data_IF_151473578884
#
_entry.id   IF_151473578884
#
_cell.length_a   1.000
_cell.length_b   1.000
_cell.length_c   1.000
_cell.angle_alpha   90.00
_cell.angle_beta   90.00
_cell.angle_gamma   90.00
#
_symmetry.space_group_name_H-M   'P 1'
#
loop_
_entity.id
_entity.type
_entity.pdbx_description
1 polymer ?
#
# COMPACT_ATOMS: atom_id res chain seq x y z
N UNK A 1 -41.95 -50.33 24.74
CA UNK A 1 -42.07 -50.32 23.57
C UNK A 1 -42.00 -49.01 22.91
N UNK A 2 -43.34 -48.38 22.96
CA UNK A 2 -44.00 -47.49 22.25
C UNK A 2 -43.80 -46.21 22.34
N UNK A 3 -43.42 -45.69 23.90
CA UNK A 3 -42.67 -44.58 24.45
C UNK A 3 -41.83 -44.49 24.26
N UNK A 4 -41.10 -45.44 24.05
CA UNK A 4 -39.44 -45.29 23.66
C UNK A 4 -38.92 -44.60 22.84
N UNK A 5 -39.97 -45.01 21.42
CA UNK A 5 -39.22 -44.50 19.75
C UNK A 5 -39.60 -43.17 19.67
N UNK A 6 -40.79 -42.51 20.54
CA UNK A 6 -41.07 -41.30 20.84
C UNK A 6 -40.37 -40.69 21.51
N UNK A 7 -39.89 -40.71 22.29
CA UNK A 7 -38.84 -40.54 23.39
C UNK A 7 -37.29 -40.05 22.40
N UNK A 8 -37.14 -41.26 21.32
CA UNK A 8 -35.99 -41.46 20.71
C UNK A 8 -36.05 -40.43 19.44
N UNK A 9 -37.46 -40.29 19.43
CA UNK A 9 -37.52 -39.10 17.73
C UNK A 9 -37.38 -37.99 18.78
N UNK A 10 -38.06 -37.38 19.49
CA UNK A 10 -37.77 -36.02 19.92
C UNK A 10 -36.41 -35.38 20.61
N UNK A 11 -35.60 -36.80 20.87
CA UNK A 11 -34.17 -36.65 20.95
C UNK A 11 -33.38 -35.99 19.96
N UNK A 12 -33.51 -37.11 18.98
CA UNK A 12 -33.21 -36.76 16.99
C UNK A 12 -33.39 -35.79 16.93
N UNK A 13 -34.67 -34.90 17.11
CA UNK A 13 -35.29 -33.76 16.49
C UNK A 13 -34.46 -32.40 17.24
N UNK A 14 -34.59 -32.63 18.63
CA UNK A 14 -33.94 -31.57 19.46
C UNK A 14 -32.41 -31.47 19.14
N UNK A 15 -32.04 -32.39 18.62
CA UNK A 15 -29.80 -32.51 18.37
C UNK A 15 -30.14 -31.87 17.29
N UNK A 16 -30.84 -32.49 16.18
CA UNK A 16 -30.51 -31.54 14.79
C UNK A 16 -31.02 -30.03 15.07
N UNK A 17 -31.53 -29.71 15.83
CA UNK A 17 -32.52 -28.30 15.88
C UNK A 17 -31.21 -27.52 16.50
N UNK A 18 -30.95 -28.15 17.74
CA UNK A 18 -29.60 -27.38 18.06
C UNK A 18 -28.35 -27.20 17.57
N UNK A 19 -28.03 -28.93 17.13
CA UNK A 19 -27.04 -28.40 16.46
C UNK A 19 -26.43 -28.69 15.15
N UNK A 20 -27.46 -28.01 14.18
CA UNK A 20 -28.01 -28.27 12.50
C UNK A 20 -27.39 -29.33 12.11
N UNK A 21 -27.20 -29.32 11.04
CA UNK A 21 -26.25 -30.29 9.80
C UNK A 21 -25.36 -29.93 9.89
N UNK A 22 -24.13 -30.91 9.92
CA UNK A 22 -22.71 -30.50 9.66
C UNK A 22 -22.54 -29.93 8.29
N UNK A 23 -22.00 -28.82 8.24
CA UNK A 23 -21.68 -28.48 6.92
C UNK A 23 -22.78 -27.05 6.70
N UNK A 24 -23.57 -26.54 7.70
CA UNK A 24 -24.14 -25.40 7.39
C UNK A 24 -22.74 -24.61 7.72
N UNK A 25 -23.01 -23.08 7.07
CA UNK A 25 -22.54 -21.83 7.17
C UNK A 25 -22.88 -20.96 8.61
N UNK A 26 -22.45 -20.78 9.61
CA UNK A 26 -22.71 -19.95 10.61
C UNK A 26 -22.16 -18.47 10.75
N UNK A 27 -22.87 -17.49 10.92
CA UNK A 27 -22.57 -16.44 10.91
C UNK A 27 -21.64 -16.03 12.47
N UNK A 28 -21.63 -16.61 12.96
CA UNK A 28 -21.29 -16.45 14.47
C UNK A 28 -20.03 -16.75 14.70
N UNK A 29 -18.58 -16.52 15.31
CA UNK A 29 -17.43 -17.40 15.46
C UNK A 29 -18.26 -18.82 16.17
N UNK A 30 -17.43 -20.12 15.50
CA UNK A 30 -17.52 -21.22 15.52
C UNK A 30 -17.06 -21.15 17.73
N UNK A 31 -18.10 -22.27 18.34
CA UNK A 31 -17.82 -23.04 19.70
C UNK A 31 -15.90 -23.64 19.61
N UNK A 32 -15.43 -23.08 20.74
CA UNK A 32 -14.36 -23.34 20.87
C UNK A 32 -14.46 -24.43 22.22
N UNK A 33 -13.75 -25.43 22.32
CA UNK A 33 -14.74 -26.60 23.10
C UNK A 33 -13.22 -26.56 24.34
N UNK A 34 -12.05 -26.13 24.29
CA UNK A 34 -10.47 -26.19 24.51
C UNK A 34 -9.79 -25.04 23.61
N UNK A 35 -9.94 -23.58 24.61
CA UNK A 35 -9.51 -22.55 24.01
C UNK A 35 -8.00 -22.11 24.25
N UNK A 36 -7.48 -22.75 25.46
CA UNK A 36 -5.89 -22.82 26.31
C UNK A 36 -5.43 -22.36 25.05
N UNK A 37 -4.45 -21.22 25.33
CA UNK A 37 -3.78 -20.51 24.46
C UNK A 37 -3.84 -19.89 22.75
N UNK A 38 -5.61 -19.99 22.79
CA UNK A 38 -6.08 -19.25 21.77
C UNK A 38 -6.44 -17.58 22.18
N UNK A 39 -6.44 -17.79 23.03
CA UNK A 39 -6.67 -16.00 23.41
C UNK A 39 -5.48 -15.88 24.54
N UNK A 40 -4.46 -15.89 24.52
CA UNK A 40 -3.22 -15.58 25.03
C UNK A 40 -3.13 -14.51 26.54
N UNK A 41 -2.55 -13.81 27.49
CA UNK A 41 -2.63 -12.83 28.30
C UNK A 41 -1.63 -12.06 28.00
N UNK A 42 -1.71 -11.85 26.22
CA UNK A 42 -0.61 -11.18 25.83
C UNK A 42 -1.47 -10.12 24.85
N UNK A 43 -0.39 -9.19 24.57
CA UNK A 43 -0.90 -8.32 22.88
C UNK A 43 -0.31 -8.54 22.04
N UNK A 44 -1.14 -8.61 20.74
CA UNK A 44 -0.68 -8.68 19.56
C UNK A 44 -0.89 -7.54 18.92
N UNK A 45 0.44 -7.36 18.04
CA UNK A 45 -0.13 -6.30 16.80
C UNK A 45 -1.60 -6.17 16.59
N UNK A 46 -2.25 -4.66 16.59
CA UNK A 46 -3.24 -4.61 15.88
C UNK A 46 -4.38 -5.33 16.70
N UNK A 47 -4.16 -5.54 18.18
CA UNK A 47 -5.00 -5.81 19.12
C UNK A 47 -5.49 -4.95 19.78
N UNK A 48 -6.91 -5.47 20.44
CA UNK A 48 -7.59 -4.17 21.48
C UNK A 48 -7.23 -4.67 23.03
N UNK A 49 -6.70 -3.23 23.17
CA UNK A 49 -6.76 -2.90 24.98
C UNK A 49 -7.74 -2.61 25.76
N UNK A 50 -8.68 -2.83 26.97
CA UNK A 50 -9.09 -2.84 28.21
C UNK A 50 -8.42 -1.28 28.94
N UNK A 51 -6.96 -1.28 28.44
CA UNK A 51 -6.57 -0.63 29.24
C UNK A 51 -6.25 1.10 28.77
N UNK A 52 -5.76 1.20 27.52
CA UNK A 52 -5.89 2.46 27.02
C UNK A 52 -7.75 2.70 26.65
N UNK A 53 -7.51 4.24 26.66
CA UNK A 53 -8.94 5.19 26.58
C UNK A 53 -9.09 4.58 24.63
N UNK A 54 -8.19 3.92 24.01
CA UNK A 54 -8.63 4.79 22.19
C UNK A 54 -8.98 3.01 22.11
N UNK A 55 -8.90 2.42 23.06
CA UNK A 55 -9.32 0.74 22.68
C UNK A 55 -7.34 -0.02 21.96
N UNK A 56 -6.53 0.69 22.00
CA UNK A 56 -5.92 0.39 21.43
C UNK A 56 -4.41 -0.36 21.68
N UNK A 57 -4.00 -1.14 21.63
CA UNK A 57 -2.17 -1.82 22.33
C UNK A 57 -1.32 -1.23 21.58
N UNK A 58 -1.59 -0.61 19.75
CA UNK A 58 -0.44 -0.17 19.86
C UNK A 58 -0.27 1.53 19.80
N UNK A 59 0.82 1.96 20.60
CA UNK A 59 0.86 3.23 20.81
C UNK A 59 1.57 3.98 20.04
N UNK A 60 1.23 5.29 19.98
CA UNK A 60 2.47 5.95 18.98
C UNK A 60 3.39 6.58 19.43
N UNK A 61 3.82 6.14 18.65
CA UNK A 61 6.07 6.53 19.20
C UNK A 61 5.69 8.08 19.36
N UNK A 62 6.48 8.42 20.62
CA UNK A 62 6.54 9.85 20.89
C UNK A 62 7.07 11.04 19.85
N UNK A 63 6.71 11.88 19.89
CA UNK A 63 7.67 12.77 19.09
C UNK A 63 8.47 12.89 18.75
N UNK A 64 9.97 13.44 17.89
CA UNK A 64 11.28 13.65 17.88
C UNK A 64 12.15 12.07 18.51
N UNK A 65 11.64 11.12 18.44
CA UNK A 65 12.12 9.93 18.93
C UNK A 65 12.98 9.38 17.52
N UNK A 66 14.08 8.79 18.04
CA UNK A 66 14.95 8.36 16.32
C UNK A 66 15.22 7.10 16.96
N UNK A 67 14.92 5.52 15.81
CA UNK A 67 15.17 4.65 16.23
C UNK A 67 16.72 4.30 15.96
N UNK A 68 16.94 3.18 16.52
CA UNK A 68 18.46 2.95 16.28
C UNK A 68 19.03 1.90 15.13
N UNK A 69 17.74 1.34 14.69
CA UNK A 69 17.47 0.76 12.96
C UNK A 69 17.10 1.32 12.49
N UNK A 70 17.17 1.89 11.29
CA UNK A 70 16.31 2.18 10.27
C UNK A 70 16.69 3.53 10.50
N UNK A 71 17.67 4.55 11.05
CA UNK A 71 17.89 5.41 10.44
C UNK A 71 19.00 5.74 9.29
N UNK A 72 18.57 6.72 8.54
CA UNK A 72 19.62 7.01 7.44
C UNK A 72 20.37 8.32 7.30
N UNK A 73 21.40 8.40 7.31
CA UNK A 73 22.01 9.13 7.62
C UNK A 73 22.27 9.85 6.18
N UNK A 74 22.03 9.35 5.02
CA UNK A 74 22.07 10.16 3.76
C UNK A 74 20.99 11.29 3.48
N UNK A 75 20.86 12.63 3.87
CA UNK A 75 19.66 13.19 4.09
C UNK A 75 18.77 13.23 2.51
N UNK A 76 19.24 12.91 1.60
CA UNK A 76 18.96 13.09 0.12
C UNK A 76 18.02 11.31 0.13
N UNK A 77 18.51 10.55 0.53
CA UNK A 77 18.20 9.50 0.49
C UNK A 77 16.58 9.36 1.38
N UNK A 78 17.00 9.77 2.44
CA UNK A 78 15.90 9.89 3.82
C UNK A 78 14.38 10.92 3.17
N UNK A 79 14.84 11.66 3.03
CA UNK A 79 14.30 13.26 2.80
C UNK A 79 13.92 13.94 1.61
N UNK A 80 14.55 13.68 0.48
CA UNK A 80 14.55 13.76 -0.97
C UNK A 80 15.43 15.41 -0.63
N UNK A 81 15.70 15.91 0.12
CA UNK A 81 16.67 17.22 0.22
C UNK A 81 18.04 17.42 -0.01
N UNK A 82 18.25 18.64 -0.23
CA UNK A 82 19.91 18.76 -0.46
C UNK A 82 20.10 19.27 0.72
N UNK A 83 21.39 19.53 1.75
CA UNK A 83 21.93 19.95 2.63
C UNK A 83 21.60 21.67 3.37
N UNK A 84 21.24 22.12 2.10
CA UNK A 84 20.49 23.39 2.06
C UNK A 84 19.29 23.77 2.61
N UNK A 85 18.15 22.18 2.45
CA UNK A 85 17.09 22.12 2.42
C UNK A 85 16.49 22.71 1.26
N UNK A 86 16.76 22.53 0.49
CA UNK A 86 16.00 22.58 -0.89
C UNK A 86 15.76 21.47 -1.42
N UNK A 87 14.38 21.06 -2.20
CA UNK A 87 14.53 20.11 -3.21
C UNK A 87 14.97 19.37 -3.98
N UNK A 88 15.74 18.47 -3.77
CA UNK A 88 16.85 17.89 -4.49
C UNK A 88 16.28 17.35 -5.76
N UNK A 89 17.32 17.91 -7.35
CA UNK A 89 17.25 17.13 -8.55
C UNK A 89 18.09 15.70 -8.33
N UNK A 90 17.64 14.53 -9.09
CA UNK A 90 18.21 13.78 -9.41
C UNK A 90 18.00 12.08 -8.35
N UNK A 91 18.29 11.22 -8.83
CA UNK A 91 17.84 10.26 -8.25
C UNK A 91 19.55 10.31 -6.60
N UNK A 92 19.34 9.59 -5.38
CA UNK A 92 20.11 9.48 -4.51
C UNK A 92 20.71 8.14 -4.92
N UNK A 93 20.04 7.49 -5.76
CA UNK A 93 19.85 5.62 -6.10
C UNK A 93 20.61 5.45 -7.45
N UNK A 94 21.25 4.23 -7.55
CA UNK A 94 21.42 3.93 -9.31
C UNK A 94 20.11 3.54 -9.69
N UNK A 95 19.39 4.39 -10.94
CA UNK A 95 18.16 3.95 -11.58
C UNK A 95 18.91 2.55 -12.60
N UNK A 96 18.65 1.31 -12.14
CA UNK A 96 18.57 -0.06 -12.26
C UNK A 96 17.40 -0.93 -13.30
N UNK A 97 17.33 -1.48 -14.15
CA UNK A 97 16.19 -2.44 -14.00
C UNK A 97 15.26 -3.09 -13.21
N UNK A 98 15.70 -3.19 -12.21
CA UNK A 98 15.62 -3.77 -11.24
C UNK A 98 14.83 -2.96 -10.22
N UNK A 99 15.25 -1.87 -9.81
CA UNK A 99 14.78 -0.51 -9.50
C UNK A 99 13.30 -0.17 -10.02
N UNK A 100 13.62 -0.24 -11.65
CA UNK A 100 12.50 0.39 -12.65
C UNK A 100 11.21 -0.69 -12.41
N UNK A 101 11.20 -2.30 -12.64
CA UNK A 101 10.58 -2.99 -12.31
C UNK A 101 10.23 -3.49 -10.82
N UNK A 102 10.85 -2.25 -9.35
CA UNK A 102 10.24 -2.55 -8.87
C UNK A 102 9.38 -1.10 -8.76
N UNK A 103 9.31 -0.16 -9.15
CA UNK A 103 8.78 0.82 -9.13
C UNK A 103 7.61 0.64 -9.74
N UNK A 104 7.70 0.28 -10.94
CA UNK A 104 6.08 -0.43 -11.46
C UNK A 104 5.33 -0.72 -10.44
N UNK A 105 6.21 -2.12 -9.76
CA UNK A 105 5.10 -2.96 -9.03
C UNK A 105 4.32 -1.77 -7.99
N UNK A 106 5.26 -1.21 -7.26
CA UNK A 106 4.58 -0.68 -6.23
C UNK A 106 3.53 0.86 -6.40
N UNK A 107 3.83 1.29 -7.74
CA UNK A 107 2.91 2.00 -8.73
C UNK A 107 1.98 1.76 -8.80
N UNK A 108 1.68 0.31 -9.58
CA UNK A 108 0.50 -0.11 -9.69
C UNK A 108 -0.49 -0.43 -8.51
N UNK A 109 -0.02 -0.82 -7.79
CA UNK A 109 -0.49 -1.05 -5.90
C UNK A 109 -1.18 0.36 -5.55
N UNK A 110 -0.15 1.37 -5.11
CA UNK A 110 -0.01 2.43 -4.64
C UNK A 110 -0.79 3.81 -5.33
N UNK A 111 -0.30 3.90 -6.54
CA UNK A 111 -0.63 5.49 -6.98
C UNK A 111 -1.59 5.16 -8.50
N UNK A 112 -1.69 3.95 -9.34
CA UNK A 112 -2.63 3.57 -10.45
C UNK A 112 -3.92 3.67 -10.38
N UNK A 113 -4.65 3.55 -8.90
CA UNK A 113 -6.49 3.56 -8.45
C UNK A 113 -6.51 5.21 -8.42
N UNK A 114 -5.38 6.08 -8.60
CA UNK A 114 -5.63 7.63 -8.49
C UNK A 114 -5.31 8.25 -9.96
N UNK A 115 -3.92 7.61 -10.41
CA UNK A 115 -3.11 8.27 -11.50
C UNK A 115 -3.16 7.73 -12.56
N UNK A 116 -4.31 7.23 -12.67
CA UNK A 116 -4.01 5.91 -13.86
C UNK A 116 -2.67 4.88 -14.24
N UNK A 117 -2.71 4.55 -15.02
CA UNK A 117 -1.77 3.15 -15.45
C UNK A 117 -0.86 4.08 -16.15
N UNK A 118 -1.18 5.17 -16.69
CA UNK A 118 -0.22 5.69 -17.97
C UNK A 118 0.28 7.28 -16.77
N UNK A 119 -0.21 7.25 -15.27
CA UNK A 119 0.26 8.39 -15.07
C UNK A 119 -0.94 9.68 -15.79
N UNK A 120 -1.52 9.73 -16.54
CA UNK A 120 -2.78 10.60 -16.57
C UNK A 120 -3.84 11.46 -16.24
N UNK A 121 -3.95 10.91 -15.02
CA UNK A 121 -4.88 11.40 -13.78
C UNK A 121 -6.40 11.08 -14.08
N UNK A 122 -6.03 9.18 -14.92
CA UNK A 122 -7.70 8.63 -14.89
C UNK A 122 -7.72 7.92 -14.28
N UNK A 123 -7.29 7.52 -13.09
CA UNK A 123 -7.20 6.09 -12.66
C UNK A 123 -8.90 6.34 -12.10
N UNK A 124 -9.04 4.94 -11.57
CA UNK A 124 -10.89 4.37 -11.53
C UNK A 124 -10.98 5.07 -10.51
N UNK A 125 -10.71 5.77 -9.27
CA UNK A 125 -11.04 6.91 -8.47
C UNK A 125 -11.57 8.55 -9.06
N UNK A 126 -11.45 8.30 -10.52
CA UNK A 126 -12.15 9.77 -11.16
C UNK A 126 -13.68 9.51 -11.35
N UNK A 127 -13.71 8.23 -11.79
CA UNK A 127 -15.14 7.23 -11.49
C UNK A 127 -16.08 7.77 -10.43
N UNK A 128 -15.37 7.69 -9.51
CA UNK A 128 -16.21 7.99 -8.21
C UNK A 128 -16.08 9.67 -7.69
N UNK A 129 -15.74 10.26 -8.50
CA UNK A 129 -15.50 12.24 -8.16
C UNK A 129 -14.23 12.52 -7.74
N UNK A 130 -13.78 11.73 -7.54
CA UNK A 130 -11.81 12.43 -7.45
C UNK A 130 -11.20 12.97 -8.76
N UNK A 131 -11.48 13.62 -9.62
CA UNK A 131 -11.23 14.25 -10.67
C UNK A 131 -10.29 15.15 -10.92
N UNK A 132 -9.78 15.78 -9.29
CA UNK A 132 -8.60 16.65 -9.29
C UNK A 132 -7.62 16.21 -9.50
N UNK A 133 -7.09 14.94 -10.05
CA UNK A 133 -5.84 14.46 -10.12
C UNK A 133 -4.97 14.91 -10.92
N UNK A 134 -4.08 15.25 -10.93
CA UNK A 134 -3.17 15.55 -12.19
C UNK A 134 -2.57 14.80 -12.91
N UNK A 135 -2.24 14.81 -14.44
CA UNK A 135 -1.40 14.14 -14.86
C UNK A 135 0.13 14.37 -15.10
N UNK A 136 0.94 13.48 -15.15
CA UNK A 136 2.73 13.58 -14.52
C UNK A 136 2.79 13.91 -15.51
N UNK A 137 2.32 14.44 -17.02
CA UNK A 137 2.64 14.57 -18.07
C UNK A 137 2.70 16.09 -18.27
N UNK A 138 2.02 16.78 -17.71
CA UNK A 138 2.37 18.57 -17.16
C UNK A 138 3.60 18.75 -17.23
N UNK A 139 4.16 20.00 -18.19
CA UNK A 139 5.43 20.46 -18.02
C UNK A 139 5.20 20.72 -16.27
N UNK A 140 4.34 21.29 -15.58
CA UNK A 140 5.09 21.72 -13.96
C UNK A 140 5.40 20.66 -13.39
N UNK A 141 4.70 19.32 -14.04
CA UNK A 141 4.87 17.85 -12.74
C UNK A 141 6.27 17.06 -13.37
N UNK A 142 6.42 17.74 -14.89
CA UNK A 142 7.66 17.40 -15.63
C UNK A 142 9.13 17.90 -14.53
N UNK A 143 8.54 18.97 -15.02
CA UNK A 143 10.01 20.34 -14.04
C UNK A 143 10.14 20.27 -12.71
N UNK A 144 9.43 19.55 -11.81
CA UNK A 144 9.31 19.47 -10.47
C UNK A 144 10.65 18.38 -10.15
N UNK A 145 11.29 18.77 -9.28
CA UNK A 145 12.54 17.70 -8.60
C UNK A 145 11.92 16.52 -8.10
N UNK A 146 12.80 15.43 -8.23
CA UNK A 146 12.46 14.10 -7.68
C UNK A 146 12.05 14.48 -6.23
N UNK A 147 13.03 15.38 -5.43
CA UNK A 147 13.02 15.20 -4.02
C UNK A 147 11.81 15.62 -3.48
N UNK A 148 11.05 16.38 -4.65
CA UNK A 148 9.85 17.20 -4.39
C UNK A 148 8.79 16.16 -4.22
N UNK A 149 8.88 15.50 -5.40
CA UNK A 149 8.10 14.19 -5.83
C UNK A 149 7.84 13.32 -4.31
N UNK A 150 9.44 12.61 -3.86
CA UNK A 150 9.80 11.87 -3.27
C UNK A 150 8.64 12.67 -1.66
N UNK A 151 8.79 13.75 -1.40
CA UNK A 151 8.29 14.59 -0.16
C UNK A 151 6.25 14.54 -0.39
N UNK A 152 6.20 14.47 -1.71
CA UNK A 152 4.48 14.36 -1.82
C UNK A 152 4.21 13.64 -1.53
N UNK A 153 5.07 12.34 -1.96
CA UNK A 153 4.64 10.24 -1.45
C UNK A 153 4.77 10.44 -0.36
N UNK A 154 5.77 10.95 0.31
CA UNK A 154 6.05 11.09 1.96
C UNK A 154 4.99 11.29 2.39
N UNK A 155 4.54 12.89 2.90
CA UNK A 155 4.28 13.61 3.11
C UNK A 155 2.40 13.88 3.00
N UNK A 156 2.44 13.57 1.79
CA UNK A 156 0.99 14.28 1.02
C UNK A 156 0.99 15.47 0.43
N UNK A 157 -0.04 15.79 -0.96
CA UNK A 157 -0.12 16.94 -1.43
C UNK A 157 -1.58 17.67 -1.15
N UNK A 158 -2.24 18.76 -0.70
CA UNK A 158 -3.55 18.74 -0.99
C UNK A 158 -4.26 17.80 -0.53
N UNK A 159 -4.90 17.21 -1.51
CA UNK A 159 -6.10 16.46 -1.26
C UNK A 159 -5.78 14.57 -1.08
N UNK A 160 -4.03 14.38 -1.76
CA UNK A 160 -3.47 13.42 -1.54
C UNK A 160 -2.69 12.95 0.01
N UNK A 161 -3.43 12.11 0.40
CA UNK A 161 -2.60 11.73 1.50
C UNK A 161 -1.73 11.19 1.38
N UNK A 162 -0.85 10.99 2.98
CA UNK A 162 0.51 11.01 2.72
C UNK A 162 0.83 9.06 2.96
N UNK A 163 1.99 8.66 2.03
CA UNK A 163 2.48 7.49 1.91
C UNK A 163 3.62 7.03 2.88
N UNK A 164 4.44 7.66 3.47
CA UNK A 164 5.59 7.23 4.54
C UNK A 164 5.04 6.06 5.30
N UNK A 165 4.22 5.79 5.71
CA UNK A 165 4.03 5.09 6.49
C UNK A 165 3.67 3.88 6.15
N UNK A 166 3.72 3.58 4.54
CA UNK A 166 2.96 2.16 4.12
C UNK A 166 3.58 1.99 3.45
N UNK A 167 5.10 2.97 2.07
CA UNK A 167 5.95 2.90 1.60
C UNK A 167 7.58 2.56 1.73
N UNK A 168 8.24 2.18 2.53
CA UNK A 168 9.87 2.43 2.53
C UNK A 168 10.19 3.10 1.86
N UNK A 169 11.66 3.88 2.10
CA UNK A 169 12.10 4.91 1.34
C UNK A 169 12.57 4.42 0.19
N UNK A 170 12.83 3.30 -0.19
CA UNK A 170 13.53 2.93 -1.06
C UNK A 170 12.65 2.89 -2.49
N UNK A 171 11.31 2.09 -1.97
CA UNK A 171 10.12 1.68 -2.43
C UNK A 171 9.60 3.34 -3.09
N UNK A 172 10.06 4.25 -2.50
CA UNK A 172 9.49 5.62 -2.72
C UNK A 172 10.35 6.00 -4.16
N UNK A 173 12.18 5.87 -3.65
CA UNK A 173 12.30 6.32 -5.29
C UNK A 173 12.46 5.30 -6.27
N UNK A 174 12.25 4.27 -6.15
CA UNK A 174 11.56 3.23 -7.15
C UNK A 174 10.57 3.63 -8.20
N UNK A 175 9.32 4.38 -7.35
CA UNK A 175 8.26 4.71 -7.92
C UNK A 175 8.47 6.08 -8.75
N UNK A 176 9.32 6.84 -8.14
CA UNK A 176 9.17 8.00 -8.80
C UNK A 176 10.26 8.07 -9.60
N UNK A 177 11.54 6.85 -10.30
CA UNK A 177 11.98 6.28 -11.34
C UNK A 177 11.31 5.84 -12.59
N UNK A 178 9.99 5.19 -11.91
CA UNK A 178 9.09 4.61 -12.55
C UNK A 178 8.05 5.90 -13.08
N UNK A 179 7.84 6.70 -12.50
CA UNK A 179 7.05 8.17 -13.21
C UNK A 179 8.09 8.96 -13.90
N UNK A 180 9.23 9.23 -13.96
CA UNK A 180 9.91 9.82 -14.63
C UNK A 180 9.85 8.55 -16.11
N UNK A 181 10.01 7.26 -16.09
CA UNK A 181 10.06 6.49 -16.84
C UNK A 181 8.62 6.83 -17.92
N UNK A 182 7.65 6.58 -17.44
CA UNK A 182 5.94 7.09 -17.91
C UNK A 182 6.23 8.69 -18.80
N UNK A 183 6.81 9.88 -17.91
CA UNK A 183 7.08 11.13 -18.49
C UNK A 183 7.17 11.16 -19.74
N UNK A 184 9.03 10.04 -19.66
CA UNK A 184 9.39 10.04 -20.81
C UNK A 184 8.84 9.00 -21.50
N UNK A 185 8.02 8.02 -21.61
CA UNK A 185 7.55 7.16 -22.45
C UNK A 185 6.49 8.13 -23.52
N UNK A 186 5.63 8.76 -22.79
CA UNK A 186 4.84 9.91 -23.54
C UNK A 186 5.36 10.64 -24.78
N UNK A 187 6.97 11.50 -24.39
CA UNK A 187 7.54 12.06 -25.43
C UNK A 187 8.84 11.22 -26.04
N UNK A 188 8.86 9.98 -26.18
CA UNK A 188 10.21 9.22 -26.57
C UNK A 188 10.11 9.86 -28.35
N UNK A 189 11.18 10.29 -28.81
CA UNK A 189 11.31 10.10 -29.52
C UNK A 189 12.22 9.41 -30.70
N UNK A 190 12.06 9.01 -32.01
CA UNK A 190 12.70 7.86 -33.00
C UNK A 190 14.43 7.85 -32.32
N UNK A 191 15.19 8.90 -32.13
CA UNK A 191 16.61 8.83 -31.77
C UNK A 191 16.33 8.45 -30.39
N UNK A 192 15.60 8.51 -29.13
CA UNK A 192 15.18 7.83 -28.20
C UNK A 192 15.76 6.07 -27.68
N UNK A 193 15.73 5.54 -29.05
CA UNK A 193 15.37 3.67 -29.43
C UNK A 193 17.11 3.70 -30.15
N UNK A 194 17.58 2.78 -29.39
CA UNK A 194 19.24 2.70 -29.56
C UNK A 194 19.00 2.20 -30.90
N UNK A 195 19.84 1.77 -31.80
CA UNK A 195 19.82 1.78 -33.19
C UNK A 195 19.68 0.46 -33.50
N UNK A 196 19.91 -0.77 -32.64
CA UNK A 196 20.13 -2.07 -32.92
C UNK A 196 18.34 -2.59 -32.78
N UNK A 197 17.69 -1.46 -32.20
CA UNK A 197 15.78 -1.98 -31.84
C UNK A 197 15.54 -1.11 -32.52
N UNK A 198 15.31 -0.22 -33.08
CA UNK A 198 14.93 0.56 -34.57
C UNK A 198 13.98 -0.62 -35.40
N UNK A 199 14.60 -1.43 -35.75
CA UNK A 199 13.61 -2.20 -36.88
C UNK A 199 12.76 -3.45 -36.23
N UNK A 200 13.13 -3.89 -34.92
CA UNK A 200 12.02 -4.12 -34.33
C UNK A 200 10.61 -3.53 -33.67
N UNK A 201 10.61 -2.15 -34.26
CA UNK A 201 9.74 -0.88 -34.10
C UNK A 201 9.10 -0.44 -35.31
N UNK A 202 9.42 -1.08 -36.34
CA UNK A 202 9.45 -0.44 -37.94
C UNK A 202 9.79 1.17 -38.22
N UNK A 203 10.91 0.96 -37.24
CA UNK A 203 11.45 2.77 -37.73
C UNK A 203 12.76 2.60 -38.36
#
# INVERSE_FOLDING_TARGET
MRYAYLVFILLVVAVLSIFGLRGTPFKSPPVEIFNDMDRQPKYKPQSESGFFADGRTDRPVPANTVPREGYIEDIHLATGRTDSGDFAPGFPVEVTRELMARGRDRYQIFCTPCHGALGDGNGITRQYGMAATPSYHDDRLRDMSEGEIFNTITHGKNLMGRYGDKMPVEDRWAVIAYVRALQRARQGVVDDVPPANRSELGL
#
